data_IF_391783806586
#
_entry.id   IF_391783806586
#
_cell.length_a   1.000
_cell.length_b   1.000
_cell.length_c   1.000
_cell.angle_alpha   90.00
_cell.angle_beta   90.00
_cell.angle_gamma   90.00
#
_symmetry.space_group_name_H-M   'P 1'
#
loop_
_entity.id
_entity.type
_entity.pdbx_description
1 polymer ?
#
# COMPACT_ATOMS: atom_id res chain seq x y z
N UNK A 1 -54.98 -38.00 10.19
CA UNK A 1 -55.29 -37.42 9.14
C UNK A 1 -55.34 -35.44 10.18
N UNK A 2 -54.09 -34.74 9.95
CA UNK A 2 -53.82 -33.97 10.83
C UNK A 2 -54.71 -32.21 9.50
N UNK A 3 -55.12 -31.71 9.88
CA UNK A 3 -55.83 -30.39 9.62
C UNK A 3 -54.52 -29.27 9.97
N UNK A 4 -54.17 -29.10 8.58
CA UNK A 4 -52.98 -27.64 9.01
C UNK A 4 -53.62 -26.60 8.93
N UNK A 5 -54.29 -25.77 9.40
CA UNK A 5 -54.70 -24.36 9.65
C UNK A 5 -53.78 -23.50 8.87
N UNK A 6 -54.38 -22.57 7.91
CA UNK A 6 -53.37 -22.17 6.80
C UNK A 6 -53.54 -20.48 7.71
N UNK A 7 -52.66 -19.79 8.38
CA UNK A 7 -52.14 -18.51 9.02
C UNK A 7 -52.60 -17.40 8.03
N UNK A 8 -53.51 -16.79 8.50
CA UNK A 8 -54.38 -15.58 7.69
C UNK A 8 -52.96 -14.37 7.77
N UNK A 9 -53.21 -13.75 5.66
CA UNK A 9 -52.51 -13.18 5.09
C UNK A 9 -51.89 -12.10 6.64
N UNK A 10 -52.80 -11.58 7.00
CA UNK A 10 -52.18 -10.27 8.26
C UNK A 10 -51.03 -10.37 8.80
N UNK A 11 -51.30 -12.25 9.48
CA UNK A 11 -50.09 -12.58 10.72
C UNK A 11 -48.96 -12.60 9.74
N UNK A 12 -49.29 -13.32 8.36
CA UNK A 12 -47.71 -13.14 8.20
C UNK A 12 -47.24 -11.62 7.55
N UNK A 13 -47.85 -10.94 7.32
CA UNK A 13 -47.19 -9.50 6.75
C UNK A 13 -46.69 -9.02 8.23
N UNK A 14 -47.15 -8.78 9.05
CA UNK A 14 -46.75 -8.73 10.24
C UNK A 14 -45.47 -9.46 11.03
N UNK A 15 -45.62 -10.47 10.70
CA UNK A 15 -44.11 -11.18 11.08
C UNK A 15 -43.05 -10.95 10.33
N UNK A 16 -43.17 -10.75 8.97
CA UNK A 16 -42.39 -10.29 8.19
C UNK A 16 -41.51 -8.80 8.08
N UNK A 17 -42.43 -7.54 8.51
CA UNK A 17 -42.16 -6.14 8.87
C UNK A 17 -41.21 -6.17 10.12
N UNK A 18 -41.63 -7.05 11.17
CA UNK A 18 -40.83 -7.09 12.30
C UNK A 18 -39.50 -7.68 12.05
N UNK A 19 -39.72 -8.85 11.48
CA UNK A 19 -37.99 -9.79 11.31
C UNK A 19 -37.58 -8.72 10.46
N UNK A 20 -37.96 -7.45 9.25
CA UNK A 20 -37.08 -6.79 8.52
C UNK A 20 -36.38 -5.49 9.78
N UNK A 21 -37.28 -5.45 10.27
CA UNK A 21 -37.01 -4.05 11.18
C UNK A 21 -35.97 -4.32 12.21
N UNK A 22 -35.93 -5.72 13.01
CA UNK A 22 -34.98 -6.43 13.56
C UNK A 22 -33.52 -6.41 13.11
N UNK A 23 -33.59 -6.82 11.55
CA UNK A 23 -32.51 -7.41 11.26
C UNK A 23 -31.95 -5.75 10.86
N UNK A 24 -32.78 -4.74 10.32
CA UNK A 24 -31.92 -3.69 10.22
C UNK A 24 -31.39 -2.37 11.15
N UNK A 25 -32.16 -2.95 12.70
CA UNK A 25 -31.74 -2.33 13.76
C UNK A 25 -30.51 -2.86 14.21
N UNK A 26 -30.10 -4.35 14.20
CA UNK A 26 -29.82 -5.15 14.00
C UNK A 26 -27.57 -4.67 13.18
N UNK A 27 -28.15 -4.15 11.99
CA UNK A 27 -27.28 -3.78 11.10
C UNK A 27 -26.60 -2.42 11.60
N UNK A 28 -27.65 -1.70 11.60
CA UNK A 28 -27.12 -0.10 12.44
C UNK A 28 -26.48 -0.14 13.79
N UNK A 29 -26.51 -1.32 14.60
CA UNK A 29 -26.38 -1.41 15.47
C UNK A 29 -24.90 -1.96 15.32
N UNK A 30 -24.46 -2.62 14.53
CA UNK A 30 -23.61 -3.78 14.50
C UNK A 30 -22.35 -3.08 13.32
N UNK A 31 -22.86 -2.05 12.67
CA UNK A 31 -21.83 -0.89 11.75
C UNK A 31 -21.24 0.39 12.30
N UNK A 32 -22.28 0.33 13.89
CA UNK A 32 -21.08 1.88 14.38
C UNK A 32 -20.26 1.44 14.80
N UNK A 33 -19.29 0.75 14.48
CA UNK A 33 -17.87 0.30 15.24
C UNK A 33 -17.27 0.95 14.04
N UNK A 34 -16.93 2.29 13.95
CA UNK A 34 -15.81 3.16 12.93
C UNK A 34 -14.93 2.67 12.78
N UNK A 35 -13.83 1.58 14.01
CA UNK A 35 -13.18 0.75 13.71
C UNK A 35 -12.72 -0.13 12.70
N UNK A 36 -13.60 -0.27 11.70
CA UNK A 36 -13.24 -1.12 10.39
C UNK A 36 -12.86 -0.49 9.46
N UNK A 37 -12.90 0.72 8.83
CA UNK A 37 -12.47 1.39 7.93
C UNK A 37 -10.58 1.88 8.24
N UNK A 38 -10.60 2.06 9.54
CA UNK A 38 -9.24 2.05 9.72
C UNK A 38 -7.69 0.77 9.30
N UNK A 39 -8.56 -0.28 8.97
CA UNK A 39 -7.50 -1.13 8.52
C UNK A 39 -7.20 -1.35 7.26
N UNK A 40 -7.91 -0.28 6.55
CA UNK A 40 -7.69 -0.45 4.71
C UNK A 40 -7.01 0.94 4.49
N UNK A 41 -6.84 1.96 5.09
CA UNK A 41 -6.25 3.65 5.23
C UNK A 41 -4.69 3.08 5.44
N UNK A 42 -3.75 1.90 6.38
CA UNK A 42 -2.49 2.23 6.25
C UNK A 42 -1.56 1.31 5.36
N UNK A 43 -2.83 0.80 4.75
CA UNK A 43 -2.10 0.28 3.47
C UNK A 43 -1.87 1.15 1.87
N UNK A 44 -2.07 2.57 1.77
CA UNK A 44 -2.19 2.98 0.57
C UNK A 44 -1.52 4.31 1.49
N UNK A 45 -0.67 4.62 2.35
CA UNK A 45 -0.02 5.40 3.06
C UNK A 45 1.78 4.80 3.11
N UNK A 46 2.07 4.11 2.57
CA UNK A 46 3.75 3.23 2.36
C UNK A 46 3.93 3.10 1.16
N UNK A 47 4.04 4.36 0.35
CA UNK A 47 5.13 4.63 -0.33
C UNK A 47 5.12 6.55 -1.06
N UNK A 48 4.85 7.31 -0.03
CA UNK A 48 5.75 8.53 -0.59
C UNK A 48 7.16 8.92 -0.13
N UNK A 49 8.04 8.34 -0.87
CA UNK A 49 9.16 8.90 -1.03
C UNK A 49 9.18 10.42 -0.98
N UNK A 50 9.75 10.56 -0.17
CA UNK A 50 9.98 12.00 -0.22
C UNK A 50 10.85 12.52 -0.94
N UNK A 51 10.18 12.74 -2.54
CA UNK A 51 11.19 13.42 -3.67
C UNK A 51 10.38 14.93 -3.65
N UNK A 52 11.29 15.91 -3.18
CA UNK A 52 11.26 17.53 -3.56
C UNK A 52 11.59 17.51 -5.37
N UNK A 53 10.34 18.29 -5.78
CA UNK A 53 10.64 18.39 -7.30
C UNK A 53 12.16 19.62 -7.77
N UNK A 54 12.81 20.02 -6.36
CA UNK A 54 14.39 20.85 -6.68
C UNK A 54 14.95 19.82 -6.16
N UNK A 55 14.89 18.77 -5.12
CA UNK A 55 16.01 18.38 -4.61
C UNK A 55 16.24 17.75 -4.68
N UNK A 56 17.44 17.08 -4.17
CA UNK A 56 18.73 16.25 -4.54
C UNK A 56 18.20 14.57 -4.33
N UNK A 57 18.01 14.11 -5.48
CA UNK A 57 17.84 12.37 -5.12
C UNK A 57 18.57 11.94 -4.72
N UNK A 58 18.32 11.04 -3.62
CA UNK A 58 18.69 10.09 -2.49
C UNK A 58 19.19 8.68 -3.31
N UNK A 59 20.18 7.84 -2.81
CA UNK A 59 20.34 6.63 -3.26
C UNK A 59 20.14 6.01 -4.62
N UNK A 60 21.36 7.26 -5.89
CA UNK A 60 20.90 6.84 -7.02
C UNK A 60 21.91 5.56 -7.64
N UNK A 61 21.24 5.07 -8.26
CA UNK A 61 21.57 3.78 -9.30
C UNK A 61 22.87 3.77 -9.62
N UNK A 62 22.89 5.24 -9.93
CA UNK A 62 24.88 4.89 -10.62
C UNK A 62 25.45 6.36 -10.00
N UNK A 63 26.60 6.35 -9.82
CA UNK A 63 27.69 7.31 -9.18
C UNK A 63 27.93 8.28 -10.08
N UNK A 64 27.45 9.61 -10.23
CA UNK A 64 28.29 11.12 -10.90
C UNK A 64 29.10 11.35 -9.82
N UNK A 65 30.58 11.51 -10.41
CA UNK A 65 31.87 12.27 -9.56
C UNK A 65 31.18 13.80 -9.12
N UNK A 66 31.71 13.59 -7.91
CA UNK A 66 31.51 14.81 -6.94
C UNK A 66 30.05 15.20 -6.35
N UNK A 67 29.28 14.09 -7.20
CA UNK A 67 27.71 14.73 -6.63
C UNK A 67 26.96 14.27 -5.39
N UNK A 68 27.50 13.87 -4.43
CA UNK A 68 27.11 12.74 -3.54
C UNK A 68 28.21 13.23 -2.28
N UNK A 69 27.59 13.42 -1.36
CA UNK A 69 29.33 13.43 0.45
C UNK A 69 29.66 12.14 0.41
N UNK A 70 30.61 12.15 0.81
CA UNK A 70 31.69 11.14 1.31
C UNK A 70 31.20 11.40 2.76
N UNK A 71 31.77 10.42 3.66
CA UNK A 71 31.39 9.90 5.04
C UNK A 71 32.54 9.67 5.64
N UNK A 72 32.56 10.17 6.63
CA UNK A 72 34.53 10.22 7.02
C UNK A 72 34.86 9.00 7.06
N UNK A 73 34.59 8.08 7.68
CA UNK A 73 35.16 6.64 7.58
C UNK A 73 34.53 5.81 6.35
N UNK A 74 34.60 6.36 5.35
CA UNK A 74 33.82 5.92 4.27
C UNK A 74 34.88 5.65 2.99
N UNK A 75 35.52 4.95 1.98
CA UNK A 75 35.73 5.04 1.08
C UNK A 75 35.58 4.63 -0.28
N UNK A 76 35.63 5.41 -1.33
CA UNK A 76 34.98 4.93 -2.46
C UNK A 76 35.83 4.40 -3.61
N UNK A 77 35.78 3.39 -4.24
CA UNK A 77 36.73 3.00 -5.15
C UNK A 77 36.00 2.65 -6.83
N UNK A 78 36.86 3.05 -7.38
CA UNK A 78 36.49 3.85 -8.82
C UNK A 78 37.72 3.05 -9.68
N UNK A 79 37.27 2.38 -10.45
CA UNK A 79 38.12 1.89 -11.58
C UNK A 79 38.47 2.53 -12.90
N UNK A 80 39.25 3.64 -12.56
CA UNK A 80 39.83 4.29 -13.55
C UNK A 80 39.75 4.12 -15.08
N UNK A 81 40.66 2.62 -15.08
CA UNK A 81 40.81 2.20 -16.27
C UNK A 81 41.26 0.28 -15.55
N UNK A 82 40.61 -0.31 -17.13
CA UNK A 82 40.69 -1.89 -16.81
C UNK A 82 40.88 -2.84 -18.10
N UNK A 83 41.94 -1.80 -18.77
CA UNK A 83 42.24 -1.94 -20.08
C UNK A 83 43.86 -3.05 -20.25
N UNK A 84 43.84 -3.12 -21.12
CA UNK A 84 45.71 -4.25 -21.30
C UNK A 84 45.79 -2.96 -21.91
N UNK A 85 47.49 -3.33 -22.40
CA UNK A 85 48.77 -3.01 -23.25
C UNK A 85 48.38 -2.04 -24.62
N UNK A 86 47.35 -2.92 -25.37
CA UNK A 86 46.72 -1.92 -26.28
C UNK A 86 45.82 -0.74 -26.04
N UNK A 87 45.74 0.20 -26.60
CA UNK A 87 45.09 0.96 -26.83
C UNK A 87 43.74 0.80 -27.05
N UNK A 88 42.19 0.74 -26.01
CA UNK A 88 41.28 0.57 -27.16
C UNK A 88 40.63 2.19 -26.17
N UNK A 89 39.83 2.93 -27.03
CA UNK A 89 39.15 4.42 -26.71
C UNK A 89 38.26 3.88 -25.27
N UNK A 90 37.57 2.21 -25.68
CA UNK A 90 36.45 2.59 -24.35
C UNK A 90 36.76 2.07 -23.28
N UNK A 91 38.11 1.56 -23.02
CA UNK A 91 38.87 1.14 -21.76
C UNK A 91 39.99 2.34 -21.29
N UNK A 92 40.18 3.21 -20.69
CA UNK A 92 41.05 3.45 -20.13
C UNK A 92 42.35 2.73 -20.28
N UNK A 93 43.44 2.59 -20.46
CA UNK A 93 44.69 2.10 -20.80
C UNK A 93 45.72 2.97 -19.45
N UNK A 94 46.64 1.84 -18.95
CA UNK A 94 47.47 2.34 -18.30
C UNK A 94 49.07 2.17 -18.54
#
# INVERSE_FOLDING_TARGET
>A
MARFRTISFQKKSIAVTFLTAVFSTLIVLGLSDDSRLSLLVPALAQNSSNYSPTGIVPDRDVYYPGTEPLAQDEMRVVALGTGQPSPRPKQAAA
#
